data_IF_683495749570
#
_entry.id   IF_683495749570
#
_cell.length_a   1.000
_cell.length_b   1.000
_cell.length_c   1.000
_cell.angle_alpha   90.00
_cell.angle_beta   90.00
_cell.angle_gamma   90.00
#
_symmetry.space_group_name_H-M   'P 1'
#
loop_
_entity.id
_entity.type
_entity.pdbx_description
1 polymer ?
#
# COMPACT_ATOMS: atom_id res chain seq x y z
N UNK A 1 11.77 11.76 16.69
CA UNK A 1 10.60 11.10 17.15
C UNK A 1 10.36 10.14 16.09
N UNK A 2 9.74 8.82 16.68
CA UNK A 2 9.31 7.86 15.64
C UNK A 2 7.94 8.79 14.83
N UNK A 3 7.87 8.00 13.62
CA UNK A 3 6.37 8.55 13.28
C UNK A 3 5.19 7.85 13.88
N UNK A 4 4.13 8.70 14.12
CA UNK A 4 3.07 8.47 14.57
C UNK A 4 1.37 8.85 13.08
N UNK A 5 1.66 7.66 13.34
CA UNK A 5 -0.43 7.15 12.89
C UNK A 5 -1.28 7.79 13.44
N UNK A 6 -2.31 8.35 12.92
CA UNK A 6 -3.72 8.63 13.04
C UNK A 6 -4.90 7.49 12.24
N UNK A 7 -5.32 6.81 13.15
CA UNK A 7 -6.14 5.71 12.39
C UNK A 7 -7.75 5.83 13.46
N UNK A 8 -8.96 6.86 12.36
CA UNK A 8 -9.93 7.04 12.85
C UNK A 8 -10.12 8.19 14.02
N UNK A 9 -9.10 9.11 14.33
CA UNK A 9 -8.87 10.02 14.94
C UNK A 9 -8.51 9.39 15.95
N UNK A 10 -7.65 8.37 16.32
CA UNK A 10 -6.81 7.59 17.33
C UNK A 10 -5.53 7.29 17.41
N UNK A 11 -4.43 8.01 18.15
CA UNK A 11 -3.03 7.58 17.64
C UNK A 11 -2.43 6.28 18.12
N UNK A 12 -1.86 6.12 16.94
CA UNK A 12 -1.15 5.01 16.82
C UNK A 12 -0.15 4.74 16.36
N UNK A 13 0.93 4.16 17.33
CA UNK A 13 2.33 4.41 17.74
C UNK A 13 2.87 3.30 16.68
N UNK A 14 4.28 4.12 16.25
CA UNK A 14 4.58 3.60 15.63
C UNK A 14 5.16 1.58 15.84
N UNK A 15 5.53 1.75 17.09
CA UNK A 15 5.76 0.24 17.81
C UNK A 15 4.30 -1.10 17.49
N UNK A 16 2.75 0.15 17.59
CA UNK A 16 2.13 -0.68 16.91
C UNK A 16 1.68 -0.92 15.98
N UNK A 17 2.70 -0.29 14.70
CA UNK A 17 2.34 -0.41 13.64
C UNK A 17 3.43 -1.74 13.36
N UNK A 18 4.48 -1.47 13.91
CA UNK A 18 6.10 -2.93 14.09
C UNK A 18 4.93 -4.49 14.30
N UNK A 19 4.21 -4.38 15.58
CA UNK A 19 3.44 -5.05 16.06
C UNK A 19 2.36 -5.84 14.79
N UNK A 20 1.73 -4.77 14.17
CA UNK A 20 0.84 -5.29 12.70
C UNK A 20 1.30 -5.98 11.87
N UNK A 21 2.54 -5.41 11.84
CA UNK A 21 3.71 -5.74 10.44
C UNK A 21 4.12 -7.32 11.08
N UNK A 22 5.04 -7.20 11.82
CA UNK A 22 5.59 -8.92 12.10
C UNK A 22 4.47 -9.92 12.27
N UNK A 23 3.22 -9.39 12.53
CA UNK A 23 2.12 -10.45 12.37
C UNK A 23 1.33 -10.78 10.67
N UNK A 24 1.84 -9.83 9.95
CA UNK A 24 1.52 -9.95 8.31
C UNK A 24 2.62 -10.51 7.91
N UNK A 25 3.81 -10.81 8.39
CA UNK A 25 4.82 -11.60 7.85
C UNK A 25 4.25 -12.94 8.06
N UNK A 26 3.85 -13.50 8.96
CA UNK A 26 3.34 -14.90 9.01
C UNK A 26 2.38 -14.79 8.64
N UNK A 27 1.31 -14.18 8.27
CA UNK A 27 0.00 -14.04 7.37
C UNK A 27 0.23 -14.13 6.05
N UNK A 28 1.42 -13.35 5.60
CA UNK A 28 1.66 -13.25 4.19
C UNK A 28 2.64 -14.41 3.43
N UNK A 29 3.23 -15.18 5.00
CA UNK A 29 4.39 -16.28 4.43
C UNK A 29 3.22 -17.24 4.27
N UNK A 30 2.12 -17.70 4.95
CA UNK A 30 1.37 -18.78 5.10
C UNK A 30 0.13 -18.79 3.94
N UNK A 31 -0.06 -17.50 3.54
CA UNK A 31 -0.28 -17.69 2.05
C UNK A 31 0.44 -17.73 0.49
N UNK A 32 1.78 -17.01 0.83
CA UNK A 32 2.41 -18.03 -0.18
C UNK A 32 2.37 -18.77 -0.10
N UNK A 33 2.48 -19.99 0.88
CA UNK A 33 2.53 -21.35 1.33
C UNK A 33 4.10 -21.54 1.35
N UNK A 34 4.73 -20.88 1.79
CA UNK A 34 6.28 -20.68 2.72
C UNK A 34 6.25 -20.22 3.66
N UNK A 35 7.42 -20.94 4.70
CA UNK A 35 8.32 -21.03 6.23
C UNK A 35 7.78 -19.28 6.17
N UNK A 36 7.41 -18.88 7.22
CA UNK A 36 7.48 -17.81 8.26
C UNK A 36 9.10 -17.40 8.59
N UNK A 37 9.90 -16.30 8.24
CA UNK A 37 10.72 -16.06 9.02
C UNK A 37 10.60 -16.54 10.64
N UNK A 38 11.14 -17.09 11.72
CA UNK A 38 10.79 -17.50 13.00
C UNK A 38 11.76 -16.28 13.91
N UNK A 39 12.66 -16.10 14.24
CA UNK A 39 13.72 -15.37 14.22
C UNK A 39 14.06 -14.05 14.38
N UNK A 40 14.56 -13.00 15.32
CA UNK A 40 14.61 -11.48 14.59
C UNK A 40 14.36 -10.61 15.47
N UNK A 41 14.49 -9.61 14.95
CA UNK A 41 13.41 -8.38 15.13
C UNK A 41 12.68 -8.51 14.04
N UNK A 42 11.61 -6.87 13.79
CA UNK A 42 10.92 -7.17 12.79
C UNK A 42 11.08 -6.66 11.48
N UNK A 43 12.30 -5.96 11.59
CA UNK A 43 13.28 -5.32 10.61
C UNK A 43 14.01 -6.42 9.59
N UNK A 44 14.66 -7.64 10.88
CA UNK A 44 15.51 -8.64 10.23
C UNK A 44 14.17 -9.73 9.30
N UNK A 45 13.04 -10.03 10.33
CA UNK A 45 12.02 -10.61 9.13
C UNK A 45 11.44 -9.72 8.22
N UNK A 46 11.49 -9.07 7.72
CA UNK A 46 11.40 -7.94 6.51
C UNK A 46 12.17 -8.43 5.99
N UNK A 47 13.40 -8.13 5.90
CA UNK A 47 14.44 -8.68 5.05
C UNK A 47 14.01 -9.60 4.70
N UNK A 48 14.40 -10.68 5.57
CA UNK A 48 14.03 -12.27 5.50
C UNK A 48 13.27 -12.93 4.23
N UNK A 49 11.79 -12.29 4.84
CA UNK A 49 10.60 -12.42 3.97
C UNK A 49 10.91 -11.94 2.22
N UNK A 50 11.40 -10.73 1.60
CA UNK A 50 11.40 -10.16 1.23
C UNK A 50 12.50 -10.82 0.72
N UNK A 51 13.57 -11.40 0.83
CA UNK A 51 14.43 -12.23 0.33
C UNK A 51 13.73 -13.27 -0.95
N UNK A 52 12.85 -14.18 0.32
CA UNK A 52 12.04 -15.30 -0.07
C UNK A 52 11.22 -14.79 -1.20
N UNK A 53 10.52 -13.55 -1.32
CA UNK A 53 9.75 -13.30 -2.39
C UNK A 53 10.47 -13.05 -3.47
N UNK A 54 11.52 -12.30 -3.58
CA UNK A 54 12.73 -11.91 -4.82
C UNK A 54 12.94 -13.60 -5.61
N UNK A 55 13.00 -14.56 -4.20
CA UNK A 55 13.62 -15.62 -5.12
C UNK A 55 12.45 -16.62 -5.67
N UNK A 56 11.38 -15.93 -4.87
CA UNK A 56 10.14 -16.91 -5.55
C UNK A 56 9.82 -16.20 -7.19
N UNK A 57 10.36 -14.97 -7.38
CA UNK A 57 9.82 -14.55 -8.38
C UNK A 57 8.06 -13.88 -8.38
N UNK A 58 8.33 -13.32 -8.95
CA UNK A 58 7.06 -12.90 -9.78
C UNK A 58 5.81 -13.46 -10.19
N UNK A 59 6.44 -14.08 -11.32
CA UNK A 59 5.63 -15.34 -11.86
C UNK A 59 4.80 -16.53 -11.35
N UNK A 60 5.65 -16.64 -10.17
CA UNK A 60 5.86 -18.02 -9.10
C UNK A 60 4.47 -17.63 -8.52
N UNK A 61 4.74 -15.89 -7.91
CA UNK A 61 3.90 -15.54 -6.57
C UNK A 61 2.69 -15.37 -7.39
N UNK A 62 2.55 -15.26 -8.83
CA UNK A 62 1.40 -15.03 -9.52
C UNK A 62 0.27 -16.46 -9.53
N UNK A 63 1.30 -17.18 -9.90
CA UNK A 63 0.87 -18.33 -10.47
C UNK A 63 -0.05 -19.34 -8.77
N UNK A 64 1.06 -18.92 -7.47
CA UNK A 64 0.12 -19.61 -6.63
C UNK A 64 -1.03 -18.63 -5.79
N UNK A 65 -0.73 -16.78 -6.32
CA UNK A 65 -2.08 -16.68 -5.76
C UNK A 65 -3.26 -16.31 -7.08
N UNK A 66 -3.49 -16.96 -8.14
CA UNK A 66 -3.89 -16.66 -9.32
C UNK A 66 -5.41 -17.23 -9.02
N UNK A 67 -5.77 -18.16 -8.00
CA UNK A 67 -7.36 -18.56 -7.29
C UNK A 67 -7.35 -16.96 -6.94
N UNK A 68 -7.22 -16.68 -5.75
CA UNK A 68 -7.36 -15.30 -4.74
C UNK A 68 -7.67 -14.17 -5.94
N UNK A 69 -6.28 -14.03 -6.63
CA UNK A 69 -6.79 -12.93 -7.61
C UNK A 69 -7.84 -12.61 -8.43
N UNK A 70 -7.76 -13.80 -8.91
CA UNK A 70 -9.16 -13.92 -9.81
C UNK A 70 -10.75 -14.00 -9.35
N UNK A 71 -10.45 -14.65 -7.99
CA UNK A 71 -11.79 -14.13 -7.41
C UNK A 71 -12.12 -12.70 -6.50
N UNK A 72 -11.38 -12.05 -5.96
CA UNK A 72 -11.03 -10.86 -5.63
C UNK A 72 -11.24 -9.70 -7.34
N UNK A 73 -10.93 -10.33 -8.20
CA UNK A 73 -11.32 -9.51 -9.35
C UNK A 73 -12.35 -9.59 -9.73
N UNK A 74 -13.10 -10.33 -9.50
CA UNK A 74 -14.73 -10.68 -10.02
C UNK A 74 -15.44 -10.29 -8.79
N UNK A 75 -15.29 -9.94 -7.88
CA UNK A 75 -15.94 -9.05 -6.57
C UNK A 75 -15.73 -7.66 -6.70
N UNK A 76 -14.49 -7.17 -7.45
CA UNK A 76 -14.53 -5.72 -7.30
C UNK A 76 -14.83 -5.42 -8.61
N UNK A 77 -14.87 -5.93 -9.50
CA UNK A 77 -15.82 -5.90 -10.97
C UNK A 77 -17.19 -5.97 -10.55
N UNK A 78 -17.69 -6.49 -9.38
CA UNK A 78 -19.06 -6.59 -9.11
C UNK A 78 -19.32 -5.23 -8.47
N UNK A 79 -18.82 -5.25 -7.26
CA UNK A 79 -18.88 -4.22 -6.67
C UNK A 79 -19.00 -2.69 -7.22
N UNK A 80 -17.72 -2.61 -8.05
CA UNK A 80 -17.82 -1.08 -8.52
C UNK A 80 -18.86 -0.74 -9.33
N UNK A 81 -19.47 -1.65 -10.62
CA UNK A 81 -20.90 -1.68 -11.18
C UNK A 81 -21.84 -1.37 -10.43
N UNK A 82 -22.21 -2.09 -8.90
CA UNK A 82 -23.40 -1.98 -8.08
C UNK A 82 -23.41 -0.26 -7.74
N UNK A 83 -22.24 0.45 -7.58
CA UNK A 83 -22.53 1.99 -7.00
C UNK A 83 -21.43 2.31 -7.73
N UNK A 84 -21.46 3.23 -7.83
CA UNK A 84 -20.76 4.66 -8.16
C UNK A 84 -20.12 5.44 -6.62
N UNK A 85 -20.57 5.56 -5.55
CA UNK A 85 -20.64 5.95 -4.16
C UNK A 85 -19.25 5.00 -3.57
N UNK A 86 -18.35 5.50 -3.08
CA UNK A 86 -16.72 5.33 -2.32
C UNK A 86 -17.16 5.15 -0.85
N UNK A 87 -16.16 4.22 -0.49
CA UNK A 87 -16.09 4.40 0.91
C UNK A 87 -14.44 4.32 0.94
N UNK A 88 -14.15 5.63 2.26
CA UNK A 88 -12.75 6.03 2.23
C UNK A 88 -11.94 4.72 3.27
N UNK A 89 -10.66 4.85 2.94
CA UNK A 89 -10.03 4.32 4.13
C UNK A 89 -8.84 5.38 3.93
N UNK A 90 -9.22 6.25 5.32
CA UNK A 90 -7.92 7.35 5.62
C UNK A 90 -6.81 7.11 7.06
N UNK A 91 -6.03 6.92 6.46
CA UNK A 91 -5.08 7.29 7.50
C UNK A 91 -3.69 8.46 7.46
N UNK A 92 -3.76 8.83 8.84
CA UNK A 92 -2.52 10.33 8.71
C UNK A 92 -1.56 9.88 9.24
N UNK A 93 -0.23 10.09 9.00
CA UNK A 93 1.16 10.50 9.58
C UNK A 93 1.60 11.34 9.63
N UNK A 94 2.26 11.78 10.60
CA UNK A 94 2.90 12.49 11.06
C UNK A 94 4.41 12.25 11.02
N UNK A 95 4.54 12.86 10.54
CA UNK A 95 6.61 12.23 10.68
C UNK A 95 7.22 13.27 10.87
N UNK A 96 8.33 13.60 12.09
CA UNK A 96 9.19 14.38 12.44
C UNK A 96 10.34 14.85 11.93
N UNK A 97 10.45 14.08 11.35
CA UNK A 97 11.58 14.32 9.99
C UNK A 97 11.80 14.73 8.52
N UNK A 98 12.31 14.77 7.62
CA UNK A 98 12.36 14.98 6.47
C UNK A 98 11.72 15.51 5.55
N UNK A 99 11.58 16.13 4.42
CA UNK A 99 10.44 16.55 3.71
C UNK A 99 9.67 15.83 2.73
N UNK A 100 7.74 16.69 2.59
CA UNK A 100 7.20 15.67 2.08
C UNK A 100 7.79 15.44 0.45
N UNK A 101 8.51 16.61 -0.31
CA UNK A 101 9.06 17.00 -1.49
C UNK A 101 10.13 15.46 -1.67
N UNK A 102 11.10 15.58 -0.99
CA UNK A 102 11.76 14.33 -0.51
C UNK A 102 11.02 12.75 -1.04
N UNK A 103 10.18 12.68 -0.25
CA UNK A 103 9.30 11.58 0.07
C UNK A 103 8.73 11.15 -1.08
N UNK A 104 7.72 12.06 -1.92
CA UNK A 104 7.10 12.16 -3.24
C UNK A 104 8.17 11.53 -3.95
N UNK A 105 9.31 12.56 -4.18
CA UNK A 105 10.28 12.40 -5.18
C UNK A 105 10.96 10.94 -5.06
N UNK A 106 11.13 10.45 -3.64
CA UNK A 106 11.51 8.97 -3.45
C UNK A 106 10.77 7.84 -4.09
N UNK A 107 9.42 8.39 -4.12
CA UNK A 107 8.16 7.40 -4.05
C UNK A 107 8.11 7.06 -5.72
N UNK A 108 8.31 8.27 -6.39
CA UNK A 108 8.63 8.60 -8.02
C UNK A 108 10.25 7.49 -9.08
N UNK A 109 10.74 8.19 -7.99
CA UNK A 109 12.04 7.24 -8.22
C UNK A 109 12.05 5.56 -8.50
N UNK A 110 11.35 5.14 -6.96
CA UNK A 110 11.38 3.76 -7.02
C UNK A 110 9.95 2.86 -8.11
N UNK A 111 9.28 4.11 -8.38
CA UNK A 111 8.28 3.83 -9.52
C UNK A 111 9.02 3.59 -10.77
N UNK A 112 9.85 4.58 -11.37
CA UNK A 112 10.57 4.83 -12.38
C UNK A 112 11.58 4.09 -12.43
N UNK A 113 12.30 3.38 -11.71
CA UNK A 113 13.58 2.53 -11.76
C UNK A 113 12.63 1.29 -11.82
N UNK A 114 11.59 1.07 -11.37
CA UNK A 114 10.83 -0.40 -11.49
C UNK A 114 11.52 -0.86 -9.74
N UNK A 115 11.71 -0.21 -9.04
CA UNK A 115 12.37 -1.00 -7.96
C UNK A 115 11.78 -1.80 -6.99
N UNK A 116 11.56 -2.82 -7.24
CA UNK A 116 10.36 -3.79 -6.88
C UNK A 116 11.04 -4.64 -5.71
N UNK A 117 12.29 -4.38 -5.53
CA UNK A 117 12.49 -4.30 -3.86
C UNK A 117 12.38 -3.29 -2.57
N UNK A 118 12.01 -2.66 -3.01
CA UNK A 118 12.16 -1.18 -2.29
C UNK A 118 10.55 -0.98 -1.90
N UNK A 119 9.55 -1.30 -3.06
CA UNK A 119 8.06 -1.50 -3.24
C UNK A 119 7.80 -3.14 -2.77
N UNK A 120 8.40 -4.14 -2.79
CA UNK A 120 7.89 -4.85 -1.66
C UNK A 120 8.12 -4.99 -0.54
N UNK A 121 8.92 -4.31 -0.24
CA UNK A 121 9.99 -4.10 1.28
C UNK A 121 9.05 -3.57 2.14
N UNK A 122 8.01 -2.66 1.32
CA UNK A 122 7.27 -1.11 2.81
C UNK A 122 6.53 -2.18 3.41
N UNK A 123 5.84 -3.11 2.78
CA UNK A 123 4.72 -4.06 3.81
C UNK A 123 4.73 -5.68 3.27
N UNK A 124 4.63 -5.99 4.37
CA UNK A 124 4.53 -7.71 3.96
C UNK A 124 3.14 -7.88 3.09
N UNK A 125 2.07 -7.61 3.08
CA UNK A 125 1.44 -7.87 2.12
C UNK A 125 1.08 -7.29 1.06
N UNK A 126 2.49 -6.74 0.22
CA UNK A 126 3.02 -6.93 -1.01
C UNK A 126 3.45 -7.81 -1.65
N UNK A 127 2.55 -8.86 -2.45
CA UNK A 127 3.69 -9.77 -3.36
C UNK A 127 3.95 -9.43 -4.47
N UNK A 128 3.65 -9.19 -5.31
CA UNK A 128 3.91 -8.29 -6.17
C UNK A 128 3.68 -6.91 -6.70
N UNK A 129 4.84 -5.76 -7.10
CA UNK A 129 4.99 -4.49 -7.09
C UNK A 129 5.99 -3.92 -8.14
N UNK A 130 5.11 -3.60 -9.33
CA UNK A 130 6.18 -3.53 -10.62
C UNK A 130 5.32 -2.55 -11.65
N UNK A 131 6.02 -1.94 -12.23
CA UNK A 131 5.97 -1.25 -13.49
C UNK A 131 5.95 -2.01 -15.00
N UNK A 132 4.32 -1.70 -15.36
CA UNK A 132 4.43 -3.04 -16.52
C UNK A 132 4.92 -1.51 -18.12
N UNK A 133 5.44 -2.33 -18.65
CA UNK A 133 5.50 -1.42 -20.16
C UNK A 133 4.63 -0.45 -20.36
N UNK A 134 2.96 -0.77 -19.87
CA UNK A 134 2.24 0.58 -20.46
C UNK A 134 2.42 1.66 -19.00
N UNK A 135 3.20 1.33 -18.49
CA UNK A 135 3.30 2.33 -17.54
C UNK A 135 2.55 2.27 -16.40
N UNK A 136 1.64 1.31 -16.28
CA UNK A 136 0.15 1.29 -14.68
C UNK A 136 1.59 0.26 -14.04
N UNK A 137 1.20 0.78 -12.30
CA UNK A 137 1.89 0.03 -11.71
C UNK A 137 0.81 -1.45 -11.42
N UNK A 138 1.87 -2.40 -11.35
CA UNK A 138 1.04 -3.55 -11.31
C UNK A 138 1.01 -3.93 -9.62
N UNK A 139 -0.21 -4.22 -9.24
CA UNK A 139 0.03 -4.21 -7.40
C UNK A 139 -0.89 -5.88 -7.40
N UNK A 140 -0.41 -6.61 -7.11
CA UNK A 140 -0.55 -8.21 -6.02
C UNK A 140 -0.50 -8.12 -4.86
N UNK A 141 -1.65 -7.74 -4.46
CA UNK A 141 -1.36 -7.78 -2.92
C UNK A 141 -2.87 -8.33 -1.74
N UNK A 142 -2.56 -8.28 -0.19
CA UNK A 142 -3.25 -8.62 0.79
C UNK A 142 -4.47 -7.17 0.98
N UNK A 143 -5.26 -6.26 0.11
CA UNK A 143 -5.54 -5.57 1.04
C UNK A 143 -5.96 -5.08 2.44
N UNK A 144 -5.78 -4.98 3.40
CA UNK A 144 -6.47 -4.49 4.49
C UNK A 144 -6.64 -6.07 5.68
N UNK A 145 -6.52 -6.91 5.12
CA UNK A 145 -6.86 -7.88 6.21
C UNK A 145 -8.12 -8.67 5.16
N UNK A 146 -8.11 -8.45 3.87
CA UNK A 146 -8.54 -9.28 3.18
C UNK A 146 -8.49 -10.68 3.40
N UNK A 147 -9.48 -11.62 3.02
CA UNK A 147 -9.00 -13.16 2.82
C UNK A 147 -8.24 -13.28 1.79
N UNK A 148 -8.29 -12.95 0.77
CA UNK A 148 -8.25 -12.83 -0.68
C UNK A 148 -7.25 -11.89 -1.00
N UNK A 149 -5.73 -12.22 -1.84
CA UNK A 149 -5.00 -11.43 -2.64
C UNK A 149 -5.58 -11.06 -3.79
N UNK A 150 -5.31 -9.44 -4.05
CA UNK A 150 -6.30 -8.86 -4.91
C UNK A 150 -4.89 -8.55 -6.22
N UNK A 151 -5.14 -8.63 -7.20
CA UNK A 151 -4.54 -7.96 -8.34
C UNK A 151 -4.75 -7.14 -9.05
N UNK A 152 -4.58 -5.79 -9.38
CA UNK A 152 -5.19 -4.48 -9.75
C UNK A 152 -4.08 -3.74 -10.74
N UNK A 153 -4.19 -2.86 -11.25
CA UNK A 153 -3.43 -2.09 -11.69
C UNK A 153 -3.92 -0.25 -11.31
N UNK A 154 -2.67 -0.07 -10.98
CA UNK A 154 -2.75 2.08 -10.62
C UNK A 154 -2.28 2.62 -11.90
N UNK A 155 -3.47 3.19 -12.61
CA UNK A 155 -2.93 4.19 -13.57
C UNK A 155 -2.83 5.89 -13.19
N UNK A 156 -1.80 5.98 -13.16
CA UNK A 156 -1.06 7.55 -12.30
C UNK A 156 -1.71 8.17 -12.61
N UNK A 157 -1.63 8.56 -14.62
CA UNK A 157 -1.98 9.51 -15.44
C UNK A 157 -3.46 9.63 -15.77
N UNK A 158 -4.34 8.75 -15.06
CA UNK A 158 -5.58 8.53 -15.06
C UNK A 158 -6.47 9.00 -14.02
N UNK A 159 -7.01 10.51 -13.28
CA UNK A 159 -7.87 10.96 -12.45
C UNK A 159 -9.16 11.22 -12.26
N UNK A 160 -9.63 10.25 -13.53
CA UNK A 160 -11.24 10.42 -14.03
C UNK A 160 -11.97 9.80 -12.76
N UNK A 161 -11.23 8.90 -12.09
CA UNK A 161 -12.02 8.45 -11.57
C UNK A 161 -12.26 8.64 -9.59
N UNK A 162 -11.06 9.56 -9.75
CA UNK A 162 -10.73 10.23 -8.18
C UNK A 162 -11.95 10.53 -8.05
N UNK A 163 -12.53 10.55 -6.69
CA UNK A 163 -13.52 11.68 -5.85
C UNK A 163 -12.92 12.67 -4.68
N UNK A 164 -11.63 11.85 -3.99
CA UNK A 164 -11.11 12.36 -2.99
C UNK A 164 -10.53 13.77 -3.51
N UNK A 165 -11.15 15.13 -3.59
CA UNK A 165 -10.21 16.19 -3.60
C UNK A 165 -8.98 16.52 -3.36
N UNK A 166 -8.46 17.42 -3.83
CA UNK A 166 -6.98 18.17 -3.81
C UNK A 166 -7.58 19.35 -2.68
N UNK A 167 -6.73 18.78 -1.68
CA UNK A 167 -6.40 19.37 -0.48
C UNK A 167 -5.05 20.51 -0.89
N UNK A 168 -5.20 21.69 -1.26
CA UNK A 168 -4.75 23.11 -1.46
C UNK A 168 -3.49 23.11 -0.25
N UNK A 169 -3.92 22.97 0.52
CA UNK A 169 -2.44 22.63 1.91
C UNK A 169 -1.60 22.14 1.73
N UNK A 170 -2.03 20.66 0.99
CA UNK A 170 -0.53 19.38 0.61
C UNK A 170 -0.35 19.45 -0.71
N UNK A 171 0.32 20.05 -1.02
CA UNK A 171 1.20 20.69 -2.44
C UNK A 171 1.33 19.17 -2.93
N UNK A 172 2.28 18.27 -2.24
CA UNK A 172 2.82 16.76 -2.61
C UNK A 172 1.42 16.20 -2.67
N UNK A 173 1.47 15.06 -3.67
CA UNK A 173 0.60 14.41 -3.83
C UNK A 173 0.87 13.28 -4.82
N UNK A 174 0.31 11.63 -5.03
CA UNK A 174 0.75 10.42 -5.40
C UNK A 174 -0.82 10.28 -5.49
N UNK A 175 -1.26 10.20 -6.86
CA UNK A 175 -3.05 9.90 -7.01
C UNK A 175 -3.39 9.08 -8.52
N UNK A 176 -4.27 8.16 -8.61
CA UNK A 176 -4.42 7.40 -9.45
C UNK A 176 -5.48 6.48 -9.57
N UNK A 177 -6.30 6.23 -10.27
CA UNK A 177 -7.01 5.35 -10.87
C UNK A 177 -6.86 3.56 -10.58
N UNK A 178 -7.38 2.74 -9.60
CA UNK A 178 -6.63 1.14 -9.58
C UNK A 178 -8.12 0.73 -10.77
N UNK A 179 -7.80 -0.57 -11.86
CA UNK A 179 -8.09 -1.31 -12.70
C UNK A 179 -8.18 -2.80 -12.05
N UNK A 180 -8.96 -3.43 -12.44
CA UNK A 180 -9.15 -4.73 -12.70
C UNK A 180 -10.11 -5.13 -13.88
N UNK A 181 -9.00 -6.05 -14.60
CA UNK A 181 -9.94 -6.16 -16.42
C UNK A 181 -9.83 -4.85 -17.12
N UNK A 182 -9.14 -3.63 -17.18
CA UNK A 182 -9.86 -2.23 -17.96
C UNK A 182 -11.06 -1.86 -17.17
N UNK A 183 -12.00 -2.30 -16.04
CA UNK A 183 -12.58 -1.61 -15.04
C UNK A 183 -11.98 -0.78 -13.92
N UNK A 184 -12.45 0.18 -13.49
CA UNK A 184 -12.29 1.14 -12.52
C UNK A 184 -12.85 0.47 -11.30
N UNK A 185 -11.66 0.11 -10.39
CA UNK A 185 -12.42 -0.63 -8.80
C UNK A 185 -11.76 0.31 -7.56
N UNK A 186 -11.23 1.04 -7.71
CA UNK A 186 -11.13 2.09 -6.64
C UNK A 186 -10.29 3.11 -7.50
N UNK A 187 -9.43 4.02 -6.59
CA UNK A 187 -8.85 5.03 -6.56
C UNK A 187 -8.17 5.52 -5.64
N UNK A 188 -6.78 5.92 -5.65
CA UNK A 188 -5.58 6.74 -4.36
C UNK A 188 -5.82 8.21 -4.64
N UNK A 189 -5.45 8.96 -3.51
CA UNK A 189 -4.90 10.12 -3.27
C UNK A 189 -4.59 9.96 -2.11
N UNK A 190 -3.22 9.91 -1.84
CA UNK A 190 -2.61 10.62 -0.86
C UNK A 190 -1.42 11.78 -1.38
N UNK A 191 -2.22 12.75 0.14
CA UNK A 191 -1.40 13.65 0.08
C UNK A 191 -0.54 14.32 1.09
N UNK A 192 0.27 15.52 0.94
CA UNK A 192 1.58 15.18 1.74
C UNK A 192 1.86 17.17 1.45
N UNK A 193 2.31 17.33 2.95
CA UNK A 193 2.86 18.89 3.20
C UNK A 193 3.88 18.68 4.14
N UNK A 194 4.65 19.57 3.67
CA UNK A 194 5.77 19.96 5.28
C UNK A 194 4.90 20.83 5.97
N UNK A 195 5.76 20.44 7.68
CA UNK A 195 5.37 20.94 8.73
C UNK A 195 6.85 21.32 9.55
N UNK A 196 7.09 22.44 10.57
CA UNK A 196 7.98 23.18 10.81
C UNK A 196 9.60 22.10 10.78
N UNK A 197 9.24 20.61 11.43
CA UNK A 197 9.99 19.96 12.02
C UNK A 197 10.23 18.46 10.98
N UNK A 198 9.41 18.29 10.04
CA UNK A 198 9.00 17.24 9.03
C UNK A 198 8.00 16.94 8.12
N UNK A 199 7.22 16.22 8.07
CA UNK A 199 5.91 16.02 7.29
C UNK A 199 4.63 15.74 7.50
N UNK A 200 3.51 15.89 7.33
CA UNK A 200 2.13 15.17 7.13
C UNK A 200 1.75 14.56 5.83
N UNK A 201 1.72 13.23 5.83
CA UNK A 201 0.99 12.11 4.95
C UNK A 201 -0.40 11.92 5.02
N UNK A 202 -1.35 12.35 4.19
CA UNK A 202 -2.76 12.06 4.38
C UNK A 202 -3.57 11.03 2.89
N UNK A 203 -3.02 9.96 3.93
CA UNK A 203 -3.13 8.52 2.95
C UNK A 203 -4.67 8.28 2.75
N UNK A 204 -4.97 8.62 0.93
CA UNK A 204 -6.85 8.25 1.12
C UNK A 204 -6.57 6.83 0.05
N UNK A 205 -7.58 5.89 0.40
CA UNK A 205 -8.23 5.53 -0.29
C UNK A 205 -9.17 4.86 -0.61
N UNK A 206 -10.10 4.72 -1.96
CA UNK A 206 -11.30 4.95 -2.77
C UNK A 206 -11.63 3.11 -2.69
N UNK A 207 -12.59 2.51 -1.84
CA UNK A 207 -13.00 1.47 -2.34
C UNK A 207 -14.99 1.64 -2.84
N UNK A 208 -15.38 0.63 -3.83
CA UNK A 208 -16.42 0.75 -3.69
C UNK A 208 -17.38 0.52 -2.50
N UNK A 209 -18.29 1.35 -2.46
CA UNK A 209 -19.19 0.98 -1.54
C UNK A 209 -19.86 -0.12 -0.86
N UNK A 210 -20.03 -1.18 -1.43
CA UNK A 210 -20.58 -2.76 -1.23
C UNK A 210 -19.01 -2.66 -0.20
N UNK A 211 -17.50 -2.48 -0.44
CA UNK A 211 -16.19 -3.24 0.24
C UNK A 211 -16.66 -3.20 1.65
N UNK A 212 -16.00 -4.06 2.28
CA UNK A 212 -16.47 -4.67 3.71
C UNK A 212 -16.05 -3.66 4.66
N UNK A 213 -16.60 -2.95 5.98
CA UNK A 213 -15.90 -2.46 6.55
C UNK A 213 -14.65 -2.75 7.39
N UNK A 214 -14.77 -4.15 7.78
CA UNK A 214 -13.48 -4.68 8.08
C UNK A 214 -12.44 -4.69 7.32
N UNK A 215 -12.48 -4.65 5.89
CA UNK A 215 -11.33 -4.55 4.87
C UNK A 215 -10.88 -2.85 4.80
N UNK A 216 -12.05 -1.89 4.88
CA UNK A 216 -11.32 -0.97 4.91
C UNK A 216 -10.66 -0.35 6.47
N UNK A 217 -10.98 -0.92 7.15
CA UNK A 217 -10.45 -1.08 8.92
C UNK A 217 -8.73 -1.37 8.48
N UNK A 218 -8.25 -2.81 8.39
CA UNK A 218 -7.73 -3.48 8.07
C UNK A 218 -6.39 -2.32 7.14
N UNK A 219 -6.94 -1.89 6.01
CA UNK A 219 -6.72 -1.21 5.19
C UNK A 219 -5.72 0.40 5.59
N UNK A 220 -6.33 0.70 6.64
CA UNK A 220 -5.49 1.89 7.62
C UNK A 220 -4.68 1.55 7.95
N UNK A 221 -4.17 0.14 8.26
CA UNK A 221 -3.40 -0.57 9.37
C UNK A 221 -2.24 -0.93 8.34
N UNK A 222 -2.45 -1.37 7.01
CA UNK A 222 -1.86 -1.16 5.90
C UNK A 222 -1.04 0.10 5.25
N UNK A 223 -1.60 0.71 5.15
CA UNK A 223 -1.55 2.53 4.79
C UNK A 223 -0.17 2.88 5.81
N UNK A 224 -0.38 2.64 7.09
CA UNK A 224 0.38 3.00 8.15
C UNK A 224 1.71 2.13 8.10
N UNK A 225 1.67 0.75 8.07
CA UNK A 225 2.57 -0.09 7.35
C UNK A 225 3.61 0.74 6.28
N UNK A 226 3.35 0.60 5.02
CA UNK A 226 3.49 0.85 4.30
C UNK A 226 4.47 1.92 4.08
N UNK A 227 3.31 3.03 4.35
CA UNK A 227 3.77 4.22 4.38
C UNK A 227 5.07 4.73 5.06
N UNK A 228 4.99 4.10 6.44
CA UNK A 228 5.79 4.63 7.90
C UNK A 228 7.52 3.71 7.06
N UNK A 229 7.44 2.70 6.27
CA UNK A 229 8.49 2.30 6.04
C UNK A 229 9.46 2.15 4.68
N UNK A 230 8.11 3.25 3.97
CA UNK A 230 9.34 4.16 2.68
C UNK A 230 9.35 5.55 2.98
N UNK A 231 8.66 6.13 4.07
CA UNK A 231 9.38 7.28 4.54
C UNK A 231 10.48 6.87 5.28
N UNK A 232 11.07 5.79 6.39
CA UNK A 232 12.24 5.74 6.79
C UNK A 232 13.07 5.30 5.91
N UNK A 233 12.64 4.70 4.87
CA UNK A 233 13.69 4.48 3.96
C UNK A 233 14.33 5.60 3.09
N UNK A 234 13.24 6.58 2.62
CA UNK A 234 13.25 8.21 1.73
C UNK A 234 14.59 8.88 2.66
N UNK A 235 14.14 8.61 4.10
CA UNK A 235 15.20 9.41 5.00
C UNK A 235 16.10 8.69 4.87
N UNK A 236 16.58 7.53 5.15
CA UNK A 236 17.82 7.13 5.37
C UNK A 236 18.41 7.01 4.49
N UNK A 237 18.10 7.56 2.82
CA UNK A 237 18.64 7.83 2.14
C UNK A 237 18.76 8.77 1.14
N UNK A 238 18.60 9.97 2.00
CA UNK A 238 18.52 11.05 1.89
C UNK A 238 20.06 11.85 2.56
#
# INVERSE_FOLDING_TARGET
MPIISEIRGRTVTRDAVLRYEDRRITAAAKKLGVSAPIGGDVAERREAFLRTKLELGSDEIHRRLRRDATIAGAIAKVQSRLSGRRRFSVTDLYVPAGSATQFVEFYWDCVRRNDEAELLRACPDHFVQRIGADGRHEVLETNGGSPLAALFFIDYEDLSHVVTPVDRAFPGQLAGVAYADGIPIGAVRHQFRDTADGFHARLTVEFPLPTLGRMVAGHRWHLACEFSNWIESSIAAG
#
